data_IF_560507995128
#
_entry.id   IF_560507995128
#
_cell.length_a   1.000
_cell.length_b   1.000
_cell.length_c   1.000
_cell.angle_alpha   90.00
_cell.angle_beta   90.00
_cell.angle_gamma   90.00
#
_symmetry.space_group_name_H-M   'P 1'
#
loop_
_entity.id
_entity.type
_entity.pdbx_description
1 polymer ?
#
# COMPACT_ATOMS: atom_id res chain seq x y z
N UNK A 1 -26.90 8.96 -45.81
CA UNK A 1 -26.58 8.35 -46.90
C UNK A 1 -26.01 7.49 -45.54
N UNK A 2 -26.69 6.10 -45.50
CA UNK A 2 -26.75 5.20 -44.54
C UNK A 2 -25.77 3.78 -45.35
N UNK A 3 -24.93 3.05 -44.32
CA UNK A 3 -25.05 1.20 -44.61
C UNK A 3 -25.29 0.71 -43.57
N UNK A 4 -25.60 -0.75 -43.87
CA UNK A 4 -26.22 -1.53 -42.96
C UNK A 4 -25.05 -2.59 -42.15
N UNK A 5 -25.86 -3.31 -41.14
CA UNK A 5 -24.68 -4.27 -40.56
C UNK A 5 -24.63 -5.56 -41.30
N UNK A 6 -23.38 -6.55 -40.81
CA UNK A 6 -22.98 -7.41 -41.10
C UNK A 6 -23.79 -8.38 -40.72
N UNK A 7 -24.27 -8.92 -41.34
CA UNK A 7 -24.78 -10.85 -40.38
C UNK A 7 -24.11 -11.33 -40.66
N UNK A 8 -22.97 -12.51 -39.59
CA UNK A 8 -22.41 -13.48 -39.71
C UNK A 8 -23.53 -14.70 -39.41
N UNK A 9 -23.11 -15.74 -40.64
CA UNK A 9 -23.76 -17.01 -41.38
C UNK A 9 -22.99 -17.89 -40.47
N UNK A 10 -23.80 -18.95 -39.78
CA UNK A 10 -23.82 -20.22 -39.03
C UNK A 10 -23.90 -21.52 -39.95
N UNK A 11 -22.73 -22.05 -39.82
CA UNK A 11 -22.82 -23.10 -41.50
C UNK A 11 -22.59 -24.26 -40.35
N UNK A 12 -23.03 -25.28 -39.73
CA UNK A 12 -23.58 -26.59 -39.45
C UNK A 12 -23.01 -28.00 -40.39
N UNK A 13 -22.60 -28.40 -39.23
CA UNK A 13 -22.40 -29.89 -40.01
C UNK A 13 -22.12 -30.94 -39.08
N UNK A 14 -23.05 -31.85 -38.90
CA UNK A 14 -23.66 -32.66 -38.56
C UNK A 14 -22.21 -34.16 -39.03
N UNK A 15 -21.83 -35.25 -38.72
CA UNK A 15 -21.19 -35.97 -38.80
C UNK A 15 -21.46 -37.16 -37.73
N UNK A 16 -22.07 -38.26 -37.94
CA UNK A 16 -22.22 -39.31 -37.28
C UNK A 16 -21.37 -40.62 -37.44
N UNK A 17 -20.54 -40.94 -36.63
CA UNK A 17 -19.90 -41.78 -36.80
C UNK A 17 -19.97 -43.06 -35.62
N UNK A 18 -20.30 -44.33 -35.32
CA UNK A 18 -20.29 -44.95 -34.43
C UNK A 18 -19.38 -45.82 -34.59
N UNK A 19 -18.76 -46.16 -33.74
CA UNK A 19 -17.93 -47.85 -33.40
C UNK A 19 -17.45 -48.20 -32.29
N UNK A 20 -18.28 -48.60 -31.50
CA UNK A 20 -18.36 -49.52 -30.12
C UNK A 20 -17.13 -50.58 -30.07
N UNK A 21 -16.15 -50.08 -28.79
CA UNK A 21 -14.39 -51.14 -28.68
C UNK A 21 -14.50 -51.59 -26.78
N UNK A 22 -14.84 -52.72 -26.61
CA UNK A 22 -15.33 -53.12 -25.30
C UNK A 22 -13.72 -52.92 -24.57
N UNK A 23 -13.68 -51.89 -23.74
CA UNK A 23 -12.40 -51.60 -22.63
C UNK A 23 -12.89 -51.15 -21.32
N UNK A 24 -14.10 -51.70 -20.84
CA UNK A 24 -14.39 -51.18 -19.53
C UNK A 24 -14.26 -52.54 -18.66
N UNK A 25 -12.90 -53.36 -18.07
CA UNK A 25 -12.92 -54.22 -17.41
C UNK A 25 -11.66 -54.64 -17.05
N UNK A 26 -11.13 -53.92 -16.01
CA UNK A 26 -9.70 -53.85 -15.08
C UNK A 26 -9.14 -52.42 -14.24
N UNK A 27 -9.79 -51.49 -14.49
CA UNK A 27 -9.49 -50.39 -13.31
C UNK A 27 -9.69 -50.36 -11.85
N UNK A 28 -10.75 -51.52 -11.73
CA UNK A 28 -10.58 -51.59 -10.00
C UNK A 28 -10.07 -52.11 -9.62
N UNK A 29 -9.25 -52.82 -9.58
CA UNK A 29 -8.13 -54.06 -8.88
C UNK A 29 -6.80 -53.35 -8.67
N UNK A 30 -6.16 -53.08 -9.59
CA UNK A 30 -5.03 -51.68 -9.76
C UNK A 30 -5.13 -50.75 -8.57
N UNK A 31 -6.15 -49.79 -8.85
CA UNK A 31 -6.32 -48.67 -7.72
C UNK A 31 -6.10 -49.23 -6.54
N UNK A 32 -6.57 -50.06 -6.08
CA UNK A 32 -7.07 -50.87 -4.69
C UNK A 32 -5.45 -51.05 -4.09
N UNK A 33 -4.82 -52.01 -5.02
CA UNK A 33 -3.31 -52.63 -4.60
C UNK A 33 -2.35 -51.70 -4.51
N UNK A 34 -2.32 -50.35 -4.88
CA UNK A 34 -1.32 -49.03 -4.80
C UNK A 34 -1.61 -48.77 -3.71
N UNK A 35 -3.23 -48.37 -3.54
CA UNK A 35 -3.34 -47.38 -2.11
C UNK A 35 -3.27 -48.13 -0.65
N UNK A 36 -3.51 -49.93 -1.08
CA UNK A 36 -2.67 -50.71 0.00
C UNK A 36 -1.33 -50.58 0.20
N UNK A 37 -0.58 -50.40 -0.85
CA UNK A 37 1.09 -50.57 -0.77
C UNK A 37 1.61 -49.14 -0.22
N UNK A 38 0.62 -48.45 -0.92
CA UNK A 38 0.84 -46.46 -0.43
C UNK A 38 0.43 -46.23 1.02
N UNK A 39 -0.32 -47.38 1.48
CA UNK A 39 -0.75 -47.18 3.41
C UNK A 39 -0.08 -47.83 3.58
N UNK A 40 0.24 -49.18 3.32
CA UNK A 40 1.76 -49.87 4.23
C UNK A 40 3.02 -49.22 4.38
N UNK A 41 2.87 -48.79 3.15
CA UNK A 41 4.37 -48.20 2.99
C UNK A 41 4.58 -46.82 4.01
N UNK A 42 3.72 -46.25 3.95
CA UNK A 42 3.17 -45.14 4.99
C UNK A 42 3.30 -45.01 6.58
N UNK A 43 2.86 -46.88 6.84
CA UNK A 43 2.43 -46.95 8.05
C UNK A 43 3.61 -48.04 8.33
N UNK A 44 4.28 -48.29 7.70
CA UNK A 44 4.82 -49.66 7.82
C UNK A 44 5.98 -49.59 9.31
N UNK A 45 5.95 -48.66 9.76
CA UNK A 45 6.80 -48.61 11.32
C UNK A 45 5.98 -48.84 12.44
N UNK A 46 4.41 -48.39 11.83
CA UNK A 46 3.04 -48.70 13.14
C UNK A 46 3.08 -49.98 12.63
N UNK A 47 3.00 -50.71 11.66
CA UNK A 47 3.37 -52.15 11.16
C UNK A 47 4.28 -53.13 12.28
N UNK A 48 5.10 -52.59 12.09
CA UNK A 48 6.42 -53.45 12.38
C UNK A 48 7.13 -53.24 14.07
N UNK A 49 6.19 -52.22 14.63
CA UNK A 49 5.98 -52.28 15.91
C UNK A 49 5.06 -52.82 16.81
N UNK A 50 3.58 -52.86 16.24
CA UNK A 50 2.61 -53.82 16.14
C UNK A 50 3.19 -55.56 15.78
N UNK A 51 3.24 -55.67 15.02
CA UNK A 51 3.73 -57.08 14.70
C UNK A 51 4.91 -57.40 15.66
N UNK A 52 5.84 -56.59 16.49
CA UNK A 52 7.27 -57.08 17.44
C UNK A 52 6.19 -57.12 18.53
N UNK A 53 4.76 -56.02 18.98
CA UNK A 53 4.54 -55.93 20.34
C UNK A 53 3.34 -57.52 20.22
N UNK A 54 2.76 -57.53 19.07
CA UNK A 54 2.28 -59.04 19.27
C UNK A 54 2.90 -60.53 19.45
N UNK A 55 4.22 -60.26 18.89
CA UNK A 55 5.02 -61.37 18.78
C UNK A 55 5.77 -61.52 20.18
N UNK A 56 6.12 -61.00 20.64
CA UNK A 56 6.49 -60.61 22.21
C UNK A 56 5.40 -60.96 23.36
N UNK A 57 4.20 -60.45 23.00
CA UNK A 57 3.04 -61.15 23.95
C UNK A 57 2.65 -62.16 23.56
N UNK A 58 2.53 -63.18 22.25
CA UNK A 58 2.24 -64.27 22.42
C UNK A 58 3.57 -65.03 22.79
N UNK A 59 4.62 -64.94 22.81
CA UNK A 59 5.96 -65.57 23.13
C UNK A 59 5.61 -65.61 24.82
N UNK A 60 5.06 -64.30 25.29
CA UNK A 60 5.10 -64.53 26.67
C UNK A 60 3.60 -65.08 27.17
N UNK A 61 2.75 -65.94 26.38
CA UNK A 61 1.30 -66.15 26.30
C UNK A 61 1.73 -67.38 26.20
N UNK A 62 2.60 -68.33 25.76
CA UNK A 62 2.72 -69.91 25.65
C UNK A 62 4.06 -70.41 26.14
N UNK A 63 4.59 -69.49 27.01
CA UNK A 63 4.71 -70.26 28.89
C UNK A 63 6.90 -70.40 28.52
N UNK A 64 7.39 -70.41 27.38
CA UNK A 64 8.71 -69.89 27.23
C UNK A 64 10.02 -68.79 27.39
N UNK A 65 9.93 -68.59 29.03
CA UNK A 65 10.70 -67.52 29.40
C UNK A 65 11.57 -67.05 28.27
N UNK A 66 10.98 -65.57 28.08
CA UNK A 66 11.92 -65.01 27.06
C UNK A 66 13.37 -64.78 28.14
N UNK A 67 14.69 -65.11 27.29
CA UNK A 67 16.11 -64.65 27.98
C UNK A 67 15.96 -63.01 28.22
N UNK A 68 16.30 -62.52 29.26
CA UNK A 68 16.28 -60.85 29.25
C UNK A 68 17.04 -60.39 28.30
N UNK A 69 17.81 -60.93 27.28
CA UNK A 69 18.74 -60.26 26.34
C UNK A 69 17.25 -60.45 25.24
N UNK A 70 16.43 -60.86 24.94
CA UNK A 70 15.38 -60.95 23.80
C UNK A 70 14.32 -59.85 24.23
N UNK A 71 13.97 -59.75 25.49
CA UNK A 71 12.57 -58.48 26.13
C UNK A 71 13.73 -57.65 25.82
N UNK A 72 15.00 -57.14 26.43
CA UNK A 72 15.81 -56.16 25.68
C UNK A 72 15.72 -55.62 24.36
N UNK A 73 15.79 -56.59 23.29
CA UNK A 73 16.21 -56.37 22.16
C UNK A 73 14.54 -55.48 21.83
N UNK A 74 13.69 -56.47 21.84
CA UNK A 74 12.00 -56.33 21.27
C UNK A 74 12.13 -54.80 22.03
N UNK A 75 12.36 -54.31 23.39
CA UNK A 75 12.18 -53.04 23.61
C UNK A 75 13.06 -52.17 23.44
N UNK A 76 14.08 -52.13 22.47
CA UNK A 76 15.30 -51.20 22.05
C UNK A 76 14.91 -51.41 20.57
N UNK A 77 13.91 -52.50 19.91
CA UNK A 77 13.43 -52.09 18.19
C UNK A 77 11.80 -51.42 18.57
N UNK A 78 10.97 -51.51 19.85
CA UNK A 78 10.41 -50.43 19.87
C UNK A 78 10.66 -48.78 20.02
N UNK A 79 11.42 -48.84 20.66
CA UNK A 79 12.17 -47.47 20.86
C UNK A 79 12.47 -47.04 20.06
N UNK A 80 13.40 -47.80 18.95
CA UNK A 80 13.83 -47.04 17.69
C UNK A 80 12.97 -47.09 16.87
N UNK A 81 12.19 -47.67 16.53
CA UNK A 81 10.25 -47.00 16.11
C UNK A 81 10.12 -46.16 16.61
N UNK A 82 9.51 -45.62 17.21
CA UNK A 82 9.15 -44.44 17.89
C UNK A 82 10.13 -43.61 17.81
N UNK A 83 10.86 -43.47 17.96
CA UNK A 83 12.25 -42.15 17.88
C UNK A 83 12.38 -41.60 16.42
N UNK A 84 12.45 -43.27 15.53
CA UNK A 84 12.42 -42.56 13.98
C UNK A 84 11.03 -42.29 13.74
N UNK A 85 9.95 -42.77 14.22
CA UNK A 85 8.06 -41.96 13.84
C UNK A 85 8.20 -40.59 14.32
N UNK A 86 9.07 -40.17 15.82
CA UNK A 86 9.07 -38.59 16.14
C UNK A 86 10.28 -37.91 15.09
N UNK A 87 11.09 -38.33 15.08
CA UNK A 87 11.85 -37.79 14.05
C UNK A 87 11.40 -37.36 12.73
N UNK A 88 10.31 -38.35 12.11
CA UNK A 88 9.69 -38.35 10.57
C UNK A 88 8.84 -36.99 10.83
N UNK A 89 7.69 -37.23 11.96
CA UNK A 89 6.73 -36.16 12.39
C UNK A 89 7.48 -34.72 12.71
N UNK A 90 8.34 -34.94 13.03
CA UNK A 90 9.27 -33.55 13.23
C UNK A 90 9.85 -32.59 11.97
N UNK A 91 10.14 -33.90 11.08
CA UNK A 91 10.43 -33.38 9.67
C UNK A 91 9.49 -32.69 8.97
N UNK A 92 8.14 -33.34 9.40
CA UNK A 92 7.09 -32.92 8.33
C UNK A 92 6.47 -31.52 8.67
N UNK A 93 6.23 -31.50 10.61
CA UNK A 93 5.99 -30.43 10.93
C UNK A 93 6.85 -28.74 10.21
N UNK A 94 8.23 -28.97 10.27
CA UNK A 94 9.34 -28.18 9.64
C UNK A 94 8.56 -27.88 8.30
N UNK A 95 8.20 -28.88 7.87
CA UNK A 95 8.17 -28.82 6.01
C UNK A 95 7.00 -28.07 6.10
N UNK A 96 5.77 -28.70 6.79
CA UNK A 96 4.33 -27.58 6.43
C UNK A 96 4.81 -26.53 7.69
N UNK A 97 5.62 -26.31 8.11
CA UNK A 97 5.61 -24.41 8.72
C UNK A 97 6.39 -23.59 7.73
N UNK A 98 7.67 -24.56 6.65
CA UNK A 98 7.92 -23.47 5.70
C UNK A 98 7.24 -23.86 4.42
N UNK A 99 6.27 -24.43 4.07
CA UNK A 99 5.51 -24.07 3.38
C UNK A 99 4.62 -23.15 3.68
N UNK A 100 4.16 -23.00 4.34
CA UNK A 100 3.29 -21.98 5.39
C UNK A 100 3.83 -20.11 4.96
N UNK A 101 5.05 -20.34 5.78
CA UNK A 101 5.87 -19.36 5.67
C UNK A 101 5.94 -19.13 3.90
N UNK A 102 5.88 -20.07 3.29
CA UNK A 102 6.15 -20.03 1.64
C UNK A 102 4.87 -18.90 0.92
N UNK A 103 4.10 -19.70 1.28
CA UNK A 103 2.55 -19.59 1.15
C UNK A 103 2.39 -17.66 1.89
N UNK A 104 2.76 -17.45 2.85
CA UNK A 104 2.40 -16.23 3.36
C UNK A 104 3.59 -15.02 2.48
N UNK A 105 4.91 -15.47 2.88
CA UNK A 105 5.51 -14.91 2.14
C UNK A 105 5.13 -14.70 0.06
N UNK A 106 4.61 -15.58 -0.55
CA UNK A 106 4.01 -15.37 -1.61
C UNK A 106 2.54 -14.48 -1.61
N UNK A 107 1.96 -14.70 -0.73
CA UNK A 107 0.48 -13.59 -0.09
C UNK A 107 1.08 -12.17 0.24
N UNK A 108 1.72 -12.17 1.29
CA UNK A 108 2.45 -10.52 1.41
C UNK A 108 2.94 -9.66 -0.20
N UNK A 109 3.50 -10.89 -1.19
CA UNK A 109 4.03 -10.57 -2.31
C UNK A 109 2.96 -10.17 -3.19
N UNK A 110 1.64 -10.78 -2.88
CA UNK A 110 0.52 -10.69 -3.56
C UNK A 110 -0.64 -9.64 -3.00
N UNK A 111 -0.14 -8.75 -2.07
CA UNK A 111 -0.89 -7.63 -2.03
C UNK A 111 0.05 -6.91 -2.07
N UNK A 112 -0.27 -6.61 -3.23
CA UNK A 112 -0.01 -5.20 -3.89
C UNK A 112 -1.15 -4.08 -3.62
N UNK A 113 -1.94 -4.25 -2.76
CA UNK A 113 -2.83 -3.67 -2.77
C UNK A 113 -3.00 -3.54 -0.87
N UNK A 114 -2.77 -3.14 -0.30
CA UNK A 114 -3.00 -2.95 1.39
C UNK A 114 -3.91 -1.89 1.80
N UNK A 115 -4.71 -1.96 2.69
CA UNK A 115 -5.26 -1.60 3.84
C UNK A 115 -4.52 -1.03 4.42
N UNK A 116 -4.38 0.39 5.09
CA UNK A 116 -3.31 1.06 6.18
C UNK A 116 -4.01 1.92 7.18
N UNK A 117 -3.97 1.56 8.68
CA UNK A 117 -4.67 2.20 9.46
C UNK A 117 -3.90 2.82 10.60
N UNK A 118 -4.65 3.62 11.04
CA UNK A 118 -4.08 4.89 12.38
C UNK A 118 -2.26 4.97 11.99
N UNK A 119 -1.34 4.21 12.45
CA UNK A 119 -0.03 4.49 12.40
C UNK A 119 1.06 3.94 11.58
N UNK A 120 0.37 3.26 11.17
CA UNK A 120 0.59 2.48 9.55
C UNK A 120 0.56 3.32 8.22
N UNK A 121 -0.37 4.24 8.50
CA UNK A 121 -0.14 5.57 7.75
C UNK A 121 1.21 6.49 7.50
N UNK A 122 1.52 6.85 8.16
CA UNK A 122 2.53 7.25 8.80
C UNK A 122 4.00 6.54 8.65
N UNK A 123 3.81 5.78 9.16
CA UNK A 123 5.03 4.49 8.90
C UNK A 123 5.48 4.62 7.45
N UNK A 124 4.44 4.00 6.53
CA UNK A 124 4.38 4.08 5.18
C UNK A 124 4.78 5.08 4.60
N UNK A 125 3.90 6.55 4.74
CA UNK A 125 4.92 7.60 4.25
C UNK A 125 6.38 7.83 4.24
N UNK A 126 6.70 7.71 5.55
CA UNK A 126 8.05 7.82 6.17
C UNK A 126 9.19 7.01 5.38
N UNK A 127 8.61 5.43 4.97
CA UNK A 127 9.41 5.06 4.33
C UNK A 127 9.04 4.92 2.50
N UNK A 128 8.12 5.57 2.18
CA UNK A 128 8.08 6.60 0.74
C UNK A 128 8.58 7.40 0.82
N UNK A 129 9.41 8.24 1.49
CA UNK A 129 9.82 9.40 1.47
C UNK A 129 11.39 9.20 1.59
N UNK A 130 11.91 8.22 2.47
CA UNK A 130 13.51 7.72 2.39
C UNK A 130 13.92 7.47 1.56
N UNK A 131 13.48 7.03 0.13
CA UNK A 131 14.02 6.45 -1.15
C UNK A 131 13.96 7.20 -2.38
N UNK A 132 12.92 8.31 -2.14
CA UNK A 132 12.16 9.03 -3.53
C UNK A 132 12.78 10.49 -4.33
N UNK A 133 12.88 10.33 -5.40
CA UNK A 133 14.17 11.30 -5.68
C UNK A 133 12.34 12.42 -6.39
N UNK A 134 11.49 11.31 -6.66
CA UNK A 134 10.45 12.00 -6.95
C UNK A 134 8.83 11.88 -5.76
N UNK A 135 8.16 12.89 -6.14
CA UNK A 135 6.67 12.76 -4.90
C UNK A 135 6.12 14.03 -5.88
N UNK A 136 4.76 13.01 -6.26
CA UNK A 136 3.51 13.82 -6.53
C UNK A 136 2.61 13.85 -5.37
N UNK A 137 1.62 14.75 -5.18
CA UNK A 137 0.67 14.76 -4.26
C UNK A 137 -0.58 15.54 -5.13
N UNK A 138 -1.76 15.14 -4.41
CA UNK A 138 -2.99 15.88 -4.71
C UNK A 138 -3.41 15.00 -3.62
N UNK A 139 -4.57 16.75 -3.11
CA UNK A 139 -5.43 16.61 -1.59
C UNK A 139 -5.59 17.99 -2.02
N UNK A 140 -6.61 18.38 -0.59
CA UNK A 140 -6.98 19.70 -0.40
C UNK A 140 -5.69 20.33 -0.14
N UNK A 141 -5.49 21.15 0.79
CA UNK A 141 -4.57 22.26 0.87
C UNK A 141 -2.96 22.04 1.00
N UNK A 142 -2.41 20.76 1.46
CA UNK A 142 -1.47 20.74 1.30
C UNK A 142 -0.71 20.51 2.88
N UNK A 143 -1.37 20.57 3.93
CA UNK A 143 -1.19 20.70 4.97
C UNK A 143 0.14 20.04 5.67
N UNK A 144 -0.17 18.73 5.61
CA UNK A 144 0.76 17.85 6.06
C UNK A 144 1.93 17.83 4.77
N UNK A 145 1.69 17.94 3.79
CA UNK A 145 2.96 18.10 2.23
C UNK A 145 3.94 19.13 2.72
N UNK A 146 3.63 20.08 3.33
CA UNK A 146 4.30 21.08 3.43
C UNK A 146 5.01 21.11 5.53
N UNK A 147 4.24 20.71 5.99
CA UNK A 147 5.08 20.43 7.11
C UNK A 147 5.44 19.56 7.41
N UNK A 148 5.62 18.58 6.75
CA UNK A 148 6.42 17.39 6.60
C UNK A 148 7.16 16.43 5.44
N UNK A 149 6.50 16.35 4.72
CA UNK A 149 6.97 15.78 3.50
C UNK A 149 8.01 16.40 2.35
N UNK A 150 7.89 17.57 2.19
CA UNK A 150 8.59 18.69 1.03
C UNK A 150 9.89 18.67 2.46
N UNK A 151 9.59 19.35 3.74
CA UNK A 151 11.11 19.48 4.38
C UNK A 151 11.88 18.34 4.81
N UNK A 152 11.43 17.08 4.58
CA UNK A 152 11.99 15.65 4.99
C UNK A 152 12.76 15.43 3.73
N UNK A 153 12.00 15.41 2.70
CA UNK A 153 12.46 15.12 0.91
C UNK A 153 13.43 16.29 0.77
N UNK A 154 13.56 17.34 1.03
CA UNK A 154 14.32 18.48 0.61
C UNK A 154 15.72 18.27 1.63
N UNK A 155 15.42 17.59 2.92
CA UNK A 155 17.21 17.62 3.89
C UNK A 155 17.80 16.27 2.78
N UNK A 156 17.08 15.51 2.89
CA UNK A 156 17.09 14.21 2.52
C UNK A 156 18.06 14.38 1.19
N UNK A 157 17.28 15.33 0.03
CA UNK A 157 18.09 15.64 -1.29
C UNK A 157 19.63 16.36 -0.90
N UNK A 158 19.44 17.15 -0.03
CA UNK A 158 20.45 17.92 0.18
C UNK A 158 21.65 17.27 0.87
N UNK A 159 21.48 16.30 1.73
CA UNK A 159 22.35 15.48 2.31
C UNK A 159 23.13 14.46 1.28
N UNK A 160 22.08 13.79 0.18
CA UNK A 160 22.58 13.29 -0.48
C UNK A 160 23.37 13.69 -1.91
N UNK A 161 23.11 15.16 -1.90
CA UNK A 161 22.97 15.59 -3.07
C UNK A 161 22.61 15.62 -4.47
N UNK A 162 21.36 14.94 -4.45
CA UNK A 162 20.30 14.23 -5.27
C UNK A 162 19.40 15.52 -5.76
N UNK A 163 18.76 15.44 -7.14
CA UNK A 163 17.85 15.80 -7.63
C UNK A 163 16.71 15.33 -6.99
N UNK A 164 16.04 16.77 -7.07
CA UNK A 164 14.21 16.14 -6.34
C UNK A 164 13.12 17.40 -7.08
N UNK A 165 12.20 16.20 -7.29
CA UNK A 165 10.89 16.62 -8.40
C UNK A 165 9.67 16.45 -7.31
N UNK A 166 9.02 17.75 -7.11
CA UNK A 166 7.75 17.57 -6.48
C UNK A 166 6.67 18.00 -7.43
N UNK A 167 5.82 17.30 -7.62
CA UNK A 167 4.26 17.42 -8.29
C UNK A 167 3.37 17.99 -7.46
N UNK A 168 3.14 18.50 -7.53
CA UNK A 168 1.97 19.21 -6.43
C UNK A 168 0.69 19.67 -6.87
N UNK A 169 -0.55 18.98 -6.60
CA UNK A 169 -1.85 19.63 -7.27
C UNK A 169 -2.65 19.47 -5.68
N UNK A 170 -3.09 20.94 -5.83
CA UNK A 170 -4.03 21.46 -4.50
C UNK A 170 -5.21 22.40 -4.87
N UNK A 171 -5.84 22.58 -4.33
CA UNK A 171 -7.47 23.37 -4.30
C UNK A 171 -6.41 25.21 -4.15
N UNK A 172 -7.40 25.21 -5.89
CA UNK A 172 -7.14 26.63 -5.65
C UNK A 172 -7.31 27.85 -4.81
N UNK A 173 -6.37 28.25 -4.14
CA UNK A 173 -6.37 29.61 -2.79
C UNK A 173 -7.63 30.52 -3.41
N UNK A 174 -7.06 30.80 -4.84
CA UNK A 174 -8.02 31.78 -5.11
C UNK A 174 -9.67 32.01 -5.88
N UNK A 175 -9.61 30.48 -5.97
CA UNK A 175 -11.00 29.72 -6.28
C UNK A 175 -11.70 29.59 -5.02
N UNK A 176 -12.91 30.93 -4.39
CA UNK A 176 -13.23 31.16 -3.16
C UNK A 176 -14.61 30.01 -3.97
N UNK A 177 -15.21 29.65 -4.20
CA UNK A 177 -16.42 28.47 -4.50
C UNK A 177 -15.80 26.95 -4.60
N UNK A 178 -14.69 26.55 -5.06
CA UNK A 178 -13.06 25.05 -4.89
C UNK A 178 -13.08 25.53 -2.71
N UNK A 179 -12.61 26.46 -2.54
CA UNK A 179 -12.36 26.63 -0.76
C UNK A 179 -13.48 26.61 -0.38
N UNK A 180 -14.40 26.60 -0.56
CA UNK A 180 -15.53 26.86 0.38
C UNK A 180 -16.35 25.19 0.03
N UNK A 181 -16.31 24.77 -1.02
CA UNK A 181 -16.95 23.04 -1.21
C UNK A 181 -15.43 22.35 -0.32
N UNK A 182 -14.08 22.69 -0.17
CA UNK A 182 -13.21 21.92 0.45
C UNK A 182 -13.97 22.11 2.28
N UNK A 183 -14.18 23.41 2.69
CA UNK A 183 -14.21 23.69 3.76
C UNK A 183 -15.37 23.04 4.30
N UNK A 184 -16.48 22.79 3.49
CA UNK A 184 -17.79 22.31 3.77
C UNK A 184 -17.48 20.45 4.01
N UNK A 185 -16.74 20.51 2.92
CA UNK A 185 -16.30 19.01 2.58
C UNK A 185 -15.23 18.29 4.56
N UNK A 186 -14.62 19.29 4.55
CA UNK A 186 -13.60 18.74 6.28
C UNK A 186 -14.77 18.96 7.19
N UNK A 187 -15.69 19.90 6.83
CA UNK A 187 -16.71 19.78 8.01
C UNK A 187 -17.32 18.98 8.23
N UNK A 188 -18.10 18.09 7.22
CA UNK A 188 -18.62 16.84 7.09
C UNK A 188 -17.99 15.89 7.67
N UNK A 189 -16.71 15.67 8.50
CA UNK A 189 -15.90 14.33 9.19
C UNK A 189 -16.15 15.26 10.56
N UNK A 190 -16.28 16.54 10.98
CA UNK A 190 -16.16 16.64 12.07
C UNK A 190 -17.06 16.65 12.96
N UNK A 191 -18.40 15.77 12.97
CA UNK A 191 -19.51 15.45 13.34
C UNK A 191 -19.14 14.28 14.35
N UNK A 192 -17.64 13.18 14.15
CA UNK A 192 -17.91 12.27 14.89
C UNK A 192 -17.26 12.87 16.25
N UNK A 193 -17.82 12.17 17.46
CA UNK A 193 -17.94 12.50 18.31
C UNK A 193 -16.24 12.19 19.19
N UNK A 194 -16.32 13.53 19.54
CA UNK A 194 -14.13 13.88 20.24
C UNK A 194 -13.60 14.67 18.86
N UNK A 195 -13.88 15.39 18.17
CA UNK A 195 -12.94 15.81 17.40
C UNK A 195 -13.16 17.17 17.26
N UNK A 196 -13.38 18.10 18.17
CA UNK A 196 -14.00 19.73 18.76
C UNK A 196 -12.33 20.07 17.85
N UNK A 197 -12.27 20.76 16.80
CA UNK A 197 -11.58 21.31 16.62
C UNK A 197 -12.28 22.98 16.77
N UNK A 198 -11.04 23.69 17.28
CA UNK A 198 -12.13 24.71 17.85
C UNK A 198 -11.76 25.93 16.76
N UNK A 199 -11.00 26.03 15.58
CA UNK A 199 -11.03 26.61 14.63
C UNK A 199 -11.84 26.00 13.40
N UNK A 200 -12.97 25.94 13.53
CA UNK A 200 -14.24 25.20 12.20
C UNK A 200 -13.35 25.66 11.15
N UNK A 201 -13.13 24.85 10.48
CA UNK A 201 -12.43 24.58 9.13
C UNK A 201 -13.32 25.76 8.26
N UNK A 202 -12.52 26.68 7.59
CA UNK A 202 -13.47 27.96 6.51
C UNK A 202 -12.78 27.99 5.26
N UNK A 203 -13.95 28.57 4.77
CA UNK A 203 -13.29 29.04 3.61
C UNK A 203 -11.82 29.52 3.11
N UNK A 204 -11.94 30.98 4.00
CA UNK A 204 -10.92 31.93 4.19
C UNK A 204 -10.02 30.67 4.50
N UNK A 205 -9.91 30.01 5.56
CA UNK A 205 -8.72 28.73 6.13
C UNK A 205 -8.34 27.92 5.09
N UNK A 206 -9.07 27.82 4.69
CA UNK A 206 -8.53 26.70 3.16
C UNK A 206 -8.16 27.63 2.05
N UNK A 207 -8.47 28.83 1.91
CA UNK A 207 -7.45 29.67 1.36
C UNK A 207 -6.31 29.68 1.75
N UNK A 208 -5.99 31.03 2.61
CA UNK A 208 -4.76 30.93 3.65
C UNK A 208 -4.02 29.87 3.79
N UNK A 209 -4.58 28.57 3.55
CA UNK A 209 -3.55 26.79 3.80
C UNK A 209 -2.91 26.95 2.53
N UNK A 210 -3.87 27.11 1.57
CA UNK A 210 -3.42 26.47 0.16
C UNK A 210 -1.87 27.66 -0.13
N UNK A 211 -2.26 29.04 0.24
CA UNK A 211 -1.63 30.15 0.00
C UNK A 211 -0.11 29.68 0.63
N UNK A 212 -0.26 29.24 1.75
CA UNK A 212 0.82 28.61 2.27
C UNK A 212 1.50 27.61 1.86
N UNK A 213 1.00 26.98 1.39
CA UNK A 213 1.35 25.61 1.10
C UNK A 213 2.35 25.88 -0.57
N UNK A 214 1.55 26.81 -1.42
CA UNK A 214 2.44 27.71 -2.42
C UNK A 214 3.48 28.60 -2.15
N UNK A 215 3.55 29.38 -1.23
CA UNK A 215 4.72 29.80 -1.12
C UNK A 215 6.01 28.87 -0.43
N UNK A 216 5.23 27.85 0.52
CA UNK A 216 6.82 26.82 1.04
C UNK A 216 7.33 25.53 -0.35
N UNK A 217 6.83 25.85 -1.00
CA UNK A 217 6.71 25.25 -2.71
C UNK A 217 8.01 25.84 -2.87
N UNK A 218 7.75 27.26 -3.76
CA UNK A 218 8.06 28.51 -4.18
C UNK A 218 9.68 28.58 -2.97
N UNK A 219 9.69 28.70 -1.71
CA UNK A 219 10.82 28.83 -0.63
C UNK A 219 11.76 28.20 -0.72
N UNK A 220 10.96 26.91 -0.82
CA UNK A 220 12.51 25.33 -1.01
C UNK A 220 12.75 25.72 -2.02
N UNK A 221 12.70 25.75 -2.76
CA UNK A 221 12.73 25.69 -4.64
C UNK A 221 14.08 26.82 -4.80
N UNK A 222 13.79 27.55 -4.03
CA UNK A 222 14.81 28.76 -4.58
C UNK A 222 16.06 28.47 -3.67
N UNK A 223 15.91 27.36 -2.42
CA UNK A 223 17.06 27.09 -1.82
C UNK A 223 17.47 25.71 -2.00
N UNK A 224 17.04 24.88 -2.78
CA UNK A 224 17.85 23.65 -3.05
C UNK A 224 18.29 23.72 -4.75
N UNK A 225 19.22 23.37 -5.26
CA UNK A 225 19.91 23.57 -6.33
C UNK A 225 19.08 21.88 -6.90
N UNK A 226 18.97 21.75 -7.98
CA UNK A 226 18.52 20.65 -8.62
C UNK A 226 17.20 20.49 -8.08
N UNK A 227 16.45 20.82 -7.66
CA UNK A 227 14.94 20.67 -7.15
C UNK A 227 14.30 21.67 -8.15
N UNK A 228 13.14 20.93 -9.01
CA UNK A 228 12.17 20.87 -9.64
C UNK A 228 11.02 20.75 -9.04
N UNK A 229 9.58 21.80 -9.30
CA UNK A 229 8.68 22.04 -8.78
C UNK A 229 7.50 22.31 -9.78
N UNK A 230 6.45 21.25 -10.23
CA UNK A 230 5.54 21.72 -11.34
C UNK A 230 4.58 21.54 -9.87
N UNK A 231 3.74 22.75 -9.98
CA UNK A 231 2.60 22.80 -9.17
C UNK A 231 1.36 23.69 -9.64
N UNK A 232 0.05 22.85 -9.74
CA UNK A 232 -1.18 22.61 -10.32
C UNK A 232 -2.03 22.99 -9.34
N UNK A 233 -2.83 24.23 -9.34
CA UNK A 233 -4.44 24.37 -8.61
C UNK A 233 -5.63 24.36 -9.13
N UNK A 234 -6.33 23.54 -8.40
CA UNK A 234 -7.53 22.70 -8.89
C UNK A 234 -8.81 23.65 -8.68
N UNK A 235 -9.50 23.94 -9.30
CA UNK A 235 -11.07 24.29 -9.10
C UNK A 235 -11.98 23.17 -8.37
N UNK A 236 -11.60 21.96 -8.40
CA UNK A 236 -12.23 21.09 -7.98
C UNK A 236 -12.01 20.69 -6.15
N UNK A 237 -12.99 20.59 -5.23
CA UNK A 237 -12.26 20.05 -4.03
C UNK A 237 -12.60 18.61 -3.84
N UNK A 238 -11.27 17.87 -3.82
CA UNK A 238 -10.71 16.37 -3.55
C UNK A 238 -11.25 16.36 -2.01
N UNK A 239 -11.95 14.81 -2.34
CA UNK A 239 -11.94 13.73 -1.34
C UNK A 239 -11.16 12.77 -0.76
N UNK A 240 -9.75 12.91 -1.65
CA UNK A 240 -8.97 12.13 -1.41
C UNK A 240 -7.47 12.74 -1.55
N UNK A 241 -7.13 12.33 -0.84
CA UNK A 241 -5.69 12.36 -0.79
C UNK A 241 -4.97 11.49 -1.28
N UNK A 242 -3.61 11.79 -2.23
CA UNK A 242 -2.77 10.81 -2.82
C UNK A 242 -1.13 11.50 -2.72
N UNK A 243 -0.55 10.21 -2.25
CA UNK A 243 0.58 10.38 -1.75
C UNK A 243 1.82 9.80 -3.33
N UNK A 244 2.26 9.82 -4.36
CA UNK A 244 2.71 9.06 -5.33
C UNK A 244 4.18 9.06 -5.02
N UNK A 245 5.26 8.23 -4.56
CA UNK A 245 6.77 8.60 -4.69
C UNK A 245 6.78 7.44 -5.94
N UNK A 246 8.46 6.69 -6.06
CA UNK A 246 8.36 5.88 -7.04
C UNK A 246 7.80 4.63 -6.96
N UNK A 247 7.83 4.54 -5.85
CA UNK A 247 7.95 2.81 -5.43
C UNK A 247 6.35 2.47 -4.95
N UNK A 248 5.72 3.48 -4.77
CA UNK A 248 4.44 3.74 -3.81
C UNK A 248 3.60 4.66 -4.02
N UNK A 249 2.07 4.64 -3.65
CA UNK A 249 0.64 5.12 -4.29
C UNK A 249 0.48 5.08 -3.13
N UNK A 250 0.08 6.34 -1.96
CA UNK A 250 -0.70 6.27 -0.41
C UNK A 250 -1.73 6.43 -0.96
N UNK A 251 -2.92 6.43 -0.90
CA UNK A 251 -4.39 6.64 -0.52
C UNK A 251 -5.03 6.85 0.46
N UNK A 252 -5.04 8.07 0.98
CA UNK A 252 -5.69 8.70 2.46
C UNK A 252 -7.19 9.42 2.21
N UNK A 253 -7.56 9.86 3.31
CA UNK A 253 -9.03 10.91 3.42
C UNK A 253 -8.12 11.61 4.78
N UNK A 254 -8.92 12.92 4.59
CA UNK A 254 -8.12 13.96 5.63
C UNK A 254 -8.81 13.94 6.92
N UNK A 255 -9.12 12.61 6.82
CA UNK A 255 -9.40 11.70 8.25
C UNK A 255 -8.77 10.99 9.25
N UNK A 256 -8.34 10.93 9.82
CA UNK A 256 -7.19 9.96 11.15
C UNK A 256 -7.67 8.71 10.74
N UNK A 257 -9.11 8.76 11.53
CA UNK A 257 -10.17 6.93 11.69
C UNK A 257 -9.72 7.02 10.69
N UNK A 258 -9.65 7.25 9.70
CA UNK A 258 -10.32 6.40 8.13
C UNK A 258 -9.15 5.51 8.06
N UNK A 259 -9.36 4.24 7.59
CA UNK A 259 -7.99 3.25 6.77
C UNK A 259 -7.74 4.39 5.38
N UNK A 260 -6.62 4.21 5.22
CA UNK A 260 -5.86 4.54 3.84
C UNK A 260 -5.63 2.90 2.79
N UNK A 261 -5.16 3.42 1.33
CA UNK A 261 -4.95 2.12 0.82
C UNK A 261 -3.37 2.47 0.54
N UNK A 262 -2.41 1.57 0.33
CA UNK A 262 -1.34 1.65 0.28
C UNK A 262 -0.97 0.07 -1.47
N UNK A 263 -0.62 1.08 -2.61
CA UNK A 263 -0.66 0.07 -4.30
C UNK A 263 0.96 0.57 -4.47
N UNK A 264 1.12 -1.14 -4.26
CA UNK A 264 2.59 -0.61 -5.09
C UNK A 264 2.71 -0.23 -6.47
N UNK A 265 4.08 0.11 -7.03
CA UNK A 265 4.13 0.14 -8.25
C UNK A 265 3.89 -0.67 -9.48
N UNK A 266 4.14 -1.78 -9.04
CA UNK A 266 3.79 -3.19 -10.05
C UNK A 266 2.74 -3.59 -10.20
N UNK A 267 1.39 -2.78 -9.22
CA UNK A 267 0.00 -3.00 -9.24
C UNK A 267 -0.50 -2.31 -10.61
N UNK A 268 -1.59 -2.87 -11.42
CA UNK A 268 -2.17 -2.24 -12.59
C UNK A 268 -2.90 -0.90 -11.90
N UNK A 269 -3.34 -0.90 -10.91
CA UNK A 269 -3.79 0.45 -9.91
C UNK A 269 -3.09 1.46 -10.14
N UNK A 270 -1.51 1.39 -9.54
CA UNK A 270 -0.21 2.44 -9.75
C UNK A 270 -0.24 3.02 -10.57
N UNK A 271 -0.18 2.53 -11.92
CA UNK A 271 -0.78 2.87 -13.31
C UNK A 271 -1.90 3.94 -13.83
N UNK A 272 -3.14 2.90 -13.43
CA UNK A 272 -4.10 3.68 -13.66
C UNK A 272 -4.28 4.90 -12.69
N UNK A 273 -4.06 4.67 -11.56
CA UNK A 273 -3.89 6.57 -11.16
C UNK A 273 -3.25 7.51 -11.05
N UNK A 274 -1.80 7.21 -11.70
CA UNK A 274 -1.05 8.05 -11.91
C UNK A 274 -1.39 8.86 -13.70
N UNK A 275 -2.47 8.14 -14.01
CA UNK A 275 -2.72 8.47 -15.33
C UNK A 275 -3.82 9.35 -15.16
N UNK A 276 -4.75 9.40 -13.93
CA UNK A 276 -5.68 9.81 -13.70
C UNK A 276 -5.75 10.77 -12.75
N UNK A 277 -4.37 11.14 -12.29
CA UNK A 277 -3.79 12.21 -11.30
C UNK A 277 -3.33 13.06 -12.53
N UNK A 278 -2.97 12.72 -13.89
CA UNK A 278 -2.36 13.58 -14.72
C UNK A 278 -3.47 13.85 -15.76
N UNK A 279 -4.32 13.36 -16.07
CA UNK A 279 -5.97 14.08 -15.87
C UNK A 279 -5.94 15.36 -15.48
N UNK A 280 -6.12 14.87 -14.09
CA UNK A 280 -6.41 15.82 -13.22
C UNK A 280 -5.89 17.33 -13.27
N UNK A 281 -4.26 17.02 -13.73
CA UNK A 281 -3.28 18.16 -13.66
C UNK A 281 -3.64 18.91 -14.99
N UNK A 282 -4.00 18.04 -16.34
CA UNK A 282 -4.06 18.60 -17.21
C UNK A 282 -5.18 19.97 -17.25
N UNK A 283 -6.45 19.91 -16.49
CA UNK A 283 -7.45 20.60 -15.80
C UNK A 283 -7.17 21.25 -15.21
N UNK A 284 -5.75 21.42 -14.35
CA UNK A 284 -5.67 22.60 -13.73
C UNK A 284 -4.97 23.29 -13.48
N UNK A 285 -5.04 24.91 -13.54
CA UNK A 285 -4.34 26.17 -13.18
C UNK A 285 -2.59 25.48 -13.03
N UNK A 286 -1.79 25.93 -13.93
CA UNK A 286 0.02 25.46 -13.32
C UNK A 286 0.53 26.81 -13.30
N UNK A 287 1.25 26.44 -11.97
CA UNK A 287 1.83 28.08 -11.66
C UNK A 287 3.30 27.81 -11.69
N UNK A 288 4.12 28.54 -12.56
CA UNK A 288 5.52 28.59 -12.83
C UNK A 288 6.41 29.63 -11.36
N UNK A 289 6.48 28.71 -10.14
CA UNK A 289 7.10 29.44 -9.51
C UNK A 289 8.54 29.65 -9.68
N UNK A 290 8.98 29.26 -10.76
CA UNK A 290 10.57 30.17 -10.89
C UNK A 290 10.84 31.12 -11.34
N UNK A 291 9.54 32.13 -11.70
CA UNK A 291 9.48 33.62 -12.55
C UNK A 291 9.14 33.94 -10.84
N UNK A 292 8.74 33.67 -9.80
CA UNK A 292 8.67 34.65 -8.47
C UNK A 292 9.98 35.45 -8.28
N UNK A 293 10.02 36.28 -7.71
CA UNK A 293 11.10 36.95 -7.14
C UNK A 293 12.03 36.10 -5.67
N UNK A 294 12.94 36.14 -5.35
CA UNK A 294 13.54 36.01 -4.16
C UNK A 294 13.23 35.81 -2.90
N UNK A 295 12.95 34.77 -1.92
CA UNK A 295 12.25 35.22 -0.69
C UNK A 295 13.40 35.34 0.38
N UNK A 296 13.61 36.01 1.63
CA UNK A 296 14.58 36.19 2.24
C UNK A 296 14.30 34.95 3.23
N UNK A 297 15.16 34.21 4.17
CA UNK A 297 14.92 33.15 4.91
C UNK A 297 13.72 33.19 6.12
N UNK A 298 13.18 34.83 6.32
CA UNK A 298 11.93 34.83 6.92
C UNK A 298 11.28 36.25 6.40
N UNK A 299 10.60 36.02 5.39
CA UNK A 299 10.36 36.61 4.02
C UNK A 299 9.07 37.64 5.03
N UNK A 300 9.54 38.68 4.58
CA UNK A 300 8.30 39.92 5.16
C UNK A 300 6.76 40.28 4.47
N UNK A 301 6.27 40.55 4.53
CA UNK A 301 4.83 40.95 4.55
C UNK A 301 4.37 41.38 3.42
N UNK A 302 5.60 42.17 2.57
CA UNK A 302 5.78 42.61 1.47
C UNK A 302 6.26 41.63 0.42
N UNK A 303 6.81 41.08 0.74
CA UNK A 303 7.83 39.92 0.26
C UNK A 303 6.87 38.72 -0.61
N UNK A 304 6.09 38.27 0.55
CA UNK A 304 5.11 37.46 0.04
C UNK A 304 4.14 37.44 -0.94
N UNK A 305 3.84 39.47 -0.81
CA UNK A 305 2.57 39.92 -1.55
C UNK A 305 2.87 40.12 -2.50
N UNK A 306 4.55 40.28 -3.13
CA UNK A 306 5.03 40.55 -4.40
C UNK A 306 5.27 38.94 -4.72
N UNK A 307 5.94 38.11 -4.16
CA UNK A 307 5.80 37.23 -4.84
C UNK A 307 4.88 36.14 -5.42
N UNK A 308 3.63 36.41 -4.70
CA UNK A 308 2.04 36.22 -5.37
C UNK A 308 1.71 36.64 -6.26
N UNK A 309 2.22 37.40 -6.05
CA UNK A 309 1.74 39.10 -7.72
C UNK A 309 2.84 38.38 -8.62
N UNK A 310 3.74 37.78 -8.67
CA UNK A 310 4.95 37.73 -10.00
C UNK A 310 4.15 36.50 -10.50
N UNK A 311 3.39 35.56 -9.41
CA UNK A 311 2.75 34.50 -9.81
C UNK A 311 1.56 34.14 -10.76
N UNK A 312 0.89 35.67 -10.57
CA UNK A 312 -0.23 36.34 -11.01
C UNK A 312 -1.34 35.69 -10.29
N UNK A 313 -0.92 35.13 -8.96
CA UNK A 313 -1.88 34.53 -7.83
C UNK A 313 -1.99 35.74 -6.49
N UNK A 314 -1.97 36.89 -6.74
CA UNK A 314 -2.32 38.16 -5.95
C UNK A 314 -2.99 37.82 -4.95
N UNK A 315 -2.48 37.59 -3.59
CA UNK A 315 -3.60 38.02 -2.47
C UNK A 315 -4.79 38.22 -2.05
N UNK A 316 -5.73 38.24 -1.66
CA UNK A 316 -6.65 38.70 -1.36
C UNK A 316 -6.64 40.75 -1.14
N UNK A 317 -7.36 41.40 -1.08
CA UNK A 317 -7.09 42.82 -0.73
C UNK A 317 -7.57 42.76 0.60
N UNK A 318 -8.51 42.12 1.04
CA UNK A 318 -9.09 41.66 2.20
C UNK A 318 -8.19 40.94 3.29
N UNK A 319 -7.38 40.59 3.10
CA UNK A 319 -6.24 39.79 3.46
C UNK A 319 -5.36 40.98 4.21
N UNK A 320 -5.43 41.21 5.96
CA UNK A 320 -4.81 42.05 6.54
C UNK A 320 -3.04 41.88 6.72
N UNK A 321 -2.49 42.50 7.20
CA UNK A 321 -1.15 42.05 7.42
C UNK A 321 -0.70 40.56 8.07
N UNK A 322 -1.74 40.97 9.27
CA UNK A 322 -1.75 39.82 10.20
C UNK A 322 -2.15 38.40 9.50
N UNK A 323 -3.26 38.46 8.40
CA UNK A 323 -3.76 37.14 7.78
C UNK A 323 -1.93 36.77 7.00
N UNK A 324 -1.03 37.75 6.16
CA UNK A 324 -0.08 37.44 5.28
C UNK A 324 1.02 37.11 6.39
N UNK A 325 0.65 37.74 7.11
CA UNK A 325 1.83 36.57 8.17
C UNK A 325 1.78 35.66 9.12
N UNK A 326 0.65 35.10 9.08
CA UNK A 326 -0.29 33.76 9.77
C UNK A 326 0.05 32.92 8.20
N UNK A 327 -0.13 33.32 7.11
CA UNK A 327 0.20 32.74 5.88
C UNK A 327 1.99 32.20 5.93
N UNK A 328 3.04 33.93 6.20
CA UNK A 328 4.47 33.30 6.31
C UNK A 328 4.72 31.91 7.46
N UNK A 329 4.51 32.09 8.31
CA UNK A 329 4.01 31.61 9.55
C UNK A 329 3.68 29.99 8.97
N UNK A 330 2.75 29.45 8.72
CA UNK A 330 2.03 28.43 8.21
C UNK A 330 3.39 28.16 7.09
N UNK A 331 3.78 28.27 6.48
CA UNK A 331 4.39 27.92 4.96
C UNK A 331 5.93 27.33 6.04
N UNK A 332 6.71 28.14 6.62
CA UNK A 332 8.01 27.86 7.11
C UNK A 332 7.95 27.09 8.36
N UNK A 333 6.36 27.27 9.59
CA UNK A 333 6.84 27.04 10.66
C UNK A 333 5.75 25.94 10.97
N UNK A 334 5.03 25.13 9.62
CA UNK A 334 4.10 24.22 10.15
C UNK A 334 4.57 22.89 10.95
N UNK A 335 3.66 22.90 12.24
CA UNK A 335 3.83 21.90 12.82
C UNK A 335 3.30 20.52 12.26
N UNK A 336 3.66 19.50 12.22
CA UNK A 336 3.20 18.30 12.17
C UNK A 336 1.65 18.00 12.74
N UNK A 337 0.97 17.98 11.32
CA UNK A 337 -0.49 17.62 12.28
C UNK A 337 -1.23 16.71 12.57
N UNK A 338 -0.47 15.78 12.68
CA UNK A 338 -0.05 14.29 12.96
C UNK A 338 0.91 13.94 13.78
N UNK A 339 1.25 14.55 15.17
CA UNK A 339 1.81 14.21 15.94
C UNK A 339 2.11 12.45 16.25
N UNK A 340 3.03 11.66 16.47
CA UNK A 340 2.74 10.65 16.64
C UNK A 340 2.77 10.30 18.42
#
# INVERSE_FOLDING_TARGET
VGSPPRTYHRSGRSGRGTTGGPWLADRGSRGRLERLLNWIARNFELLLAVLGAITVGVMDLFGDSLGEDATAGATVLVLGALAAGSLRQRRRDENLADAVHDIQRAFEGMQMVRSLTGSEIGAELRKARERSDFWAFKGGTGTYLRAVTLPECVERARGNRSNLTFTIDIVDPADTPACRAYARFRRSYATTEGSYDPEAWTEERTSKESYATVLAAGWHLQRLPGMTVHLYLSSTAPTLRFDVSQSRLIITQDDRARPGLLVTENHPLHRYYSVELQQSRNQARKIELGQARALDNDPTNDQARAFFEDLGLPLPTTFSDTDVRQIVEKALHAENPYPI
#
